data_IF_964888670540
#
_entry.id   IF_964888670540
#
_cell.length_a   1.000
_cell.length_b   1.000
_cell.length_c   1.000
_cell.angle_alpha   90.00
_cell.angle_beta   90.00
_cell.angle_gamma   90.00
#
_symmetry.space_group_name_H-M   'P 1'
#
loop_
_entity.id
_entity.type
_entity.pdbx_description
1 polymer ?
#
# COMPACT_ATOMS: atom_id res chain seq x y z
N UNK A 1 26.09 15.13 5.08
CA UNK A 1 24.88 15.65 5.33
C UNK A 1 23.83 14.95 5.58
N UNK A 2 22.59 14.59 6.15
CA UNK A 2 21.69 13.48 6.48
C UNK A 2 20.31 14.49 5.44
N UNK A 3 20.45 13.11 3.84
CA UNK A 3 19.02 13.81 3.49
C UNK A 3 18.18 13.60 4.04
N UNK A 4 16.91 14.70 4.61
CA UNK A 4 16.06 14.52 5.13
C UNK A 4 14.84 14.34 4.22
N UNK A 5 14.14 13.81 3.40
CA UNK A 5 12.87 13.20 2.85
C UNK A 5 11.14 13.96 4.01
N UNK A 6 10.87 14.79 3.71
CA UNK A 6 9.43 15.00 3.90
C UNK A 6 8.20 13.98 3.22
N UNK A 7 7.59 13.54 4.73
CA UNK A 7 6.61 12.42 3.98
C UNK A 7 5.39 12.95 4.46
N UNK A 8 5.10 14.23 4.99
CA UNK A 8 4.00 14.36 5.32
C UNK A 8 2.81 14.47 6.04
N UNK A 9 3.54 13.02 7.21
CA UNK A 9 2.28 12.66 8.40
C UNK A 9 2.24 13.70 9.75
N UNK A 10 1.49 13.94 9.53
CA UNK A 10 0.72 14.75 11.09
C UNK A 10 1.30 13.33 11.99
N UNK A 11 1.14 14.29 13.83
CA UNK A 11 1.52 13.77 14.43
C UNK A 11 0.88 12.35 15.42
N UNK A 12 -0.41 11.83 14.47
CA UNK A 12 -0.81 10.73 14.81
C UNK A 12 -0.61 9.96 13.89
N UNK A 13 0.26 9.79 12.99
CA UNK A 13 0.26 8.56 11.07
C UNK A 13 1.11 7.97 12.26
N UNK A 14 0.84 6.49 11.84
CA UNK A 14 1.96 5.05 11.48
C UNK A 14 2.34 5.23 10.36
N UNK A 15 3.59 5.88 10.04
CA UNK A 15 4.12 5.47 9.26
C UNK A 15 4.75 4.16 8.76
N UNK A 16 3.83 3.42 7.96
CA UNK A 16 4.24 2.05 7.39
C UNK A 16 5.16 2.04 6.49
N UNK A 17 6.57 1.30 6.36
CA UNK A 17 7.68 1.14 5.36
C UNK A 17 7.89 -0.74 5.30
N UNK A 18 8.33 -0.81 3.83
CA UNK A 18 9.21 -2.28 3.18
C UNK A 18 9.62 -1.76 2.75
N UNK A 19 10.77 -2.94 2.45
CA UNK A 19 12.04 -2.85 1.33
C UNK A 19 11.50 -3.61 0.35
N UNK A 20 11.88 -3.48 -0.89
CA UNK A 20 12.33 -4.79 -2.12
C UNK A 20 12.76 -5.71 -1.83
N UNK A 21 12.53 -7.02 -2.32
CA UNK A 21 13.66 -8.50 -1.84
C UNK A 21 15.05 -8.02 -2.26
N UNK A 22 15.43 -7.25 -3.36
CA UNK A 22 16.46 -6.68 -3.87
C UNK A 22 17.03 -5.28 -2.96
N UNK A 23 16.62 -5.47 -1.93
CA UNK A 23 17.21 -3.92 -1.60
C UNK A 23 17.01 -2.86 -2.05
N UNK A 24 16.74 -2.76 -3.19
CA UNK A 24 16.69 -1.26 -4.16
C UNK A 24 15.98 -0.09 -3.87
N UNK A 25 14.38 -0.60 -3.32
CA UNK A 25 13.44 0.58 -3.33
C UNK A 25 12.95 0.10 -1.64
N UNK A 26 12.71 1.47 -1.12
CA UNK A 26 11.79 1.50 0.08
C UNK A 26 10.50 2.05 -0.23
N UNK A 27 9.65 1.50 0.00
CA UNK A 27 8.25 2.16 -0.25
C UNK A 27 7.91 2.44 1.54
N UNK A 28 7.60 3.85 0.87
CA UNK A 28 6.71 4.37 2.37
C UNK A 28 5.38 4.73 2.68
N UNK A 29 4.41 4.20 3.14
CA UNK A 29 3.23 4.53 3.18
C UNK A 29 3.25 5.92 4.08
N UNK A 30 1.97 7.17 3.98
CA UNK A 30 1.77 8.18 3.97
C UNK A 30 0.39 8.17 4.27
N UNK A 31 0.16 9.46 4.72
CA UNK A 31 -1.33 9.61 5.02
C UNK A 31 -1.87 9.41 3.69
N UNK A 32 -1.54 9.83 2.16
CA UNK A 32 -2.18 10.45 1.23
C UNK A 32 -1.48 9.84 -0.18
N UNK A 33 -0.22 9.05 0.28
CA UNK A 33 0.40 8.18 -0.82
C UNK A 33 1.40 6.91 -0.53
N UNK A 34 1.48 6.02 -1.13
CA UNK A 34 2.73 4.86 -0.81
C UNK A 34 3.78 5.94 -2.28
N UNK A 35 5.22 5.80 -1.49
CA UNK A 35 6.36 6.63 -1.49
C UNK A 35 7.01 5.63 -2.22
N UNK A 36 7.68 5.39 -3.38
CA UNK A 36 8.67 4.72 -3.61
C UNK A 36 10.37 5.17 -3.82
N UNK A 37 11.03 5.00 -2.95
CA UNK A 37 12.48 5.26 -2.57
C UNK A 37 13.63 4.68 -3.39
N UNK A 38 14.77 5.62 -3.73
CA UNK A 38 16.19 4.52 -4.19
C UNK A 38 16.32 4.52 -2.93
N UNK A 39 16.85 3.41 -2.58
CA UNK A 39 17.74 3.15 -1.45
C UNK A 39 19.00 3.61 -1.48
N UNK A 40 19.44 3.31 -2.48
CA UNK A 40 20.94 4.52 -2.14
C UNK A 40 21.05 5.68 -2.34
N UNK A 41 20.53 6.39 -2.96
CA UNK A 41 20.11 7.90 -3.14
C UNK A 41 18.88 8.94 -2.21
N UNK A 42 17.83 7.94 -1.99
CA UNK A 42 17.23 8.16 -0.82
C UNK A 42 16.05 9.59 -2.01
N UNK A 43 16.16 9.16 -3.48
CA UNK A 43 15.52 9.78 -4.65
C UNK A 43 14.10 9.29 -4.80
N UNK A 44 13.01 10.15 -4.49
CA UNK A 44 11.57 9.93 -4.73
C UNK A 44 11.79 9.33 -6.45
N UNK A 45 11.42 7.75 -6.71
CA UNK A 45 11.09 7.23 -7.92
C UNK A 45 9.83 7.63 -8.26
N UNK A 46 8.63 7.08 -7.26
CA UNK A 46 7.43 7.78 -7.52
C UNK A 46 6.87 7.40 -6.69
N UNK A 47 5.48 8.66 -6.85
CA UNK A 47 4.52 8.83 -5.49
C UNK A 47 3.16 7.79 -6.04
N UNK A 48 2.75 6.81 -5.43
CA UNK A 48 1.38 6.37 -5.59
C UNK A 48 0.31 7.08 -4.61
N UNK A 49 -0.71 7.98 -5.24
CA UNK A 49 -1.87 8.67 -4.38
C UNK A 49 -2.93 7.62 -4.35
N UNK A 50 -2.92 7.77 -3.04
CA UNK A 50 -4.09 7.04 -2.22
C UNK A 50 -5.19 7.65 -1.56
N UNK A 51 -6.39 7.08 -1.14
CA UNK A 51 -7.34 7.86 -1.00
C UNK A 51 -8.27 7.82 0.46
N UNK A 52 -7.23 6.92 1.21
CA UNK A 52 -7.15 6.77 2.68
C UNK A 52 -5.80 6.30 3.03
N UNK A 53 -5.36 7.17 4.24
CA UNK A 53 -4.15 6.39 4.95
C UNK A 53 -4.12 4.63 5.28
N UNK A 54 -2.50 4.83 4.85
CA UNK A 54 -2.02 3.56 4.46
C UNK A 54 -1.48 3.31 6.66
N UNK A 55 -2.18 1.95 6.39
CA UNK A 55 -1.94 1.58 7.86
C UNK A 55 -0.62 0.59 8.36
N UNK A 56 -0.44 -0.39 7.07
CA UNK A 56 0.70 -1.10 6.39
C UNK A 56 0.96 -1.55 5.65
N UNK A 57 2.54 -1.98 5.53
CA UNK A 57 3.16 -1.85 3.89
C UNK A 57 4.06 -3.49 3.74
N UNK A 58 3.65 -4.48 2.76
CA UNK A 58 4.58 -5.22 2.87
C UNK A 58 5.23 -5.29 1.52
N UNK A 59 6.17 -6.11 1.07
CA UNK A 59 6.36 -6.65 -0.47
C UNK A 59 6.23 -7.92 -0.32
N UNK A 60 6.13 -9.08 -1.30
CA UNK A 60 6.04 -10.08 -1.73
C UNK A 60 7.51 -10.55 -1.93
N UNK A 61 7.95 -12.00 -1.42
CA UNK A 61 9.48 -12.16 -1.55
C UNK A 61 10.00 -12.44 -2.92
N UNK A 62 9.12 -12.68 -3.96
CA UNK A 62 9.50 -12.53 -5.76
C UNK A 62 9.48 -11.04 -5.89
N UNK A 63 9.29 -10.03 -5.04
CA UNK A 63 8.93 -8.32 -5.65
C UNK A 63 8.31 -8.02 -6.87
N UNK A 64 7.09 -9.42 -6.80
CA UNK A 64 6.16 -8.80 -7.87
C UNK A 64 4.86 -7.79 -7.50
N UNK A 65 4.87 -7.84 -6.30
CA UNK A 65 3.58 -7.07 -5.56
C UNK A 65 4.35 -6.42 -4.07
N UNK A 66 3.56 -5.23 -4.08
CA UNK A 66 3.32 -4.68 -2.76
C UNK A 66 2.41 -4.54 -2.23
N UNK A 67 1.99 -5.06 -0.94
CA UNK A 67 0.82 -5.10 -0.42
C UNK A 67 0.94 -3.74 1.05
N UNK A 68 -0.55 -3.13 0.22
CA UNK A 68 -0.90 -2.16 1.03
C UNK A 68 -2.57 -1.75 2.20
N UNK A 69 -2.01 -2.61 3.16
CA UNK A 69 -3.03 -2.43 3.84
C UNK A 69 -3.85 -1.11 4.60
N UNK A 70 -5.04 -0.64 4.10
CA UNK A 70 -6.01 0.20 4.72
C UNK A 70 -6.81 -0.60 5.72
N UNK A 71 -7.91 0.80 6.19
CA UNK A 71 -8.94 0.19 6.99
C UNK A 71 -9.87 -0.65 6.59
N UNK A 72 -10.26 -0.50 5.61
CA UNK A 72 -11.21 -1.28 5.00
C UNK A 72 -10.85 -2.37 3.94
N UNK A 73 -9.30 -2.58 3.39
CA UNK A 73 -9.05 -3.41 2.31
C UNK A 73 -7.36 -3.42 2.74
N UNK A 74 -7.03 -4.30 1.52
CA UNK A 74 -5.60 -4.77 1.23
C UNK A 74 -5.49 -4.53 -0.32
N UNK A 75 -5.18 -3.58 -0.51
CA UNK A 75 -4.05 -3.43 -2.38
C UNK A 75 -3.00 -4.23 -2.48
N UNK A 76 -3.70 -4.94 -3.63
CA UNK A 76 -2.04 -5.50 -4.26
C UNK A 76 -1.81 -4.79 -5.53
N UNK A 77 -0.66 -3.93 -5.05
CA UNK A 77 -0.06 -3.39 -6.28
C UNK A 77 1.25 -3.62 -6.72
N UNK A 78 1.35 -3.60 -8.53
CA UNK A 78 2.49 -3.25 -9.38
C UNK A 78 3.33 -2.69 -8.52
N UNK A 79 4.60 -3.30 -8.38
CA UNK A 79 5.90 -2.43 -8.10
C UNK A 79 6.25 -1.47 -8.96
N UNK A 80 6.20 -1.48 -10.02
CA UNK A 80 6.80 -0.72 -10.97
C UNK A 80 5.86 0.63 -11.67
N UNK A 81 4.29 0.12 -11.15
CA UNK A 81 3.82 1.39 -11.86
C UNK A 81 2.68 1.70 -10.42
N UNK A 82 2.81 1.49 -9.07
CA UNK A 82 1.71 1.30 -8.28
C UNK A 82 -0.19 0.89 -8.80
N UNK A 83 -0.01 0.30 -9.66
CA UNK A 83 -1.61 0.07 -10.34
C UNK A 83 -2.03 -1.17 -9.90
N UNK A 84 -2.90 -1.05 -9.34
CA UNK A 84 -4.07 -1.97 -8.22
C UNK A 84 -4.18 -3.43 -9.26
N UNK A 85 -3.33 -4.66 -8.82
CA UNK A 85 -3.59 -5.86 -9.50
C UNK A 85 -4.46 -6.21 -8.96
N UNK A 86 -5.11 -6.19 -7.42
CA UNK A 86 -6.19 -6.75 -6.78
C UNK A 86 -6.16 -5.90 -5.61
N UNK A 87 -7.75 -5.79 -5.03
CA UNK A 87 -7.60 -5.63 -3.75
C UNK A 87 -9.17 -6.51 -2.93
N UNK A 88 -8.48 -6.85 -1.71
CA UNK A 88 -9.28 -7.92 -0.84
C UNK A 88 -9.51 -7.31 0.41
N UNK A 89 -11.34 -7.06 0.15
CA UNK A 89 -11.91 -6.50 1.77
C UNK A 89 -11.35 -6.70 2.91
N UNK A 90 -11.19 -6.26 3.57
CA UNK A 90 -11.05 -6.65 5.31
C UNK A 90 -12.09 -5.68 6.05
N UNK A 91 -13.15 -7.11 6.47
CA UNK A 91 -14.36 -6.19 6.39
C UNK A 91 -14.75 -5.41 7.65
N UNK A 92 -15.25 -4.46 7.65
CA UNK A 92 -16.43 -4.12 8.84
C UNK A 92 -17.52 -3.60 8.42
N UNK A 93 -18.83 -4.70 8.50
CA UNK A 93 -19.66 -4.87 7.89
C UNK A 93 -20.04 -5.49 6.64
N UNK A 94 -20.19 -6.65 6.55
CA UNK A 94 -20.59 -7.19 5.47
C UNK A 94 -22.31 -6.67 5.29
N UNK A 95 -22.92 -5.42 4.72
CA UNK A 95 -23.83 -5.53 3.94
C UNK A 95 -23.92 -6.26 3.07
N UNK A 96 -24.70 -7.62 3.43
CA UNK A 96 -25.46 -8.83 2.49
C UNK A 96 -26.35 -8.16 1.64
N UNK A 97 -25.82 -7.70 0.57
CA UNK A 97 -26.70 -6.66 -0.11
C UNK A 97 -27.00 -7.99 -1.40
N UNK A 98 -27.07 -9.15 -1.48
CA UNK A 98 -27.04 -10.24 -2.29
C UNK A 98 -27.44 -11.45 -1.49
N UNK A 99 -28.26 -11.64 -1.22
CA UNK A 99 -29.15 -12.83 -0.97
C UNK A 99 -29.18 -13.24 -2.67
N UNK A 100 -28.33 -14.06 -3.20
CA UNK A 100 -29.03 -15.01 -4.79
C UNK A 100 -30.09 -16.27 -3.85
N UNK A 101 -31.27 -15.94 -4.58
CA UNK A 101 -31.87 -17.38 -4.10
C UNK A 101 -31.47 -18.42 -4.20
N UNK A 102 -31.33 -19.77 -3.91
CA UNK A 102 -31.11 -21.12 -4.27
C UNK A 102 -31.76 -21.17 -5.42
N UNK A 103 -31.71 -21.75 -6.71
CA UNK A 103 -32.43 -22.20 -7.67
C UNK A 103 -33.12 -23.69 -6.76
N UNK A 104 -34.23 -23.53 -7.00
CA UNK A 104 -35.35 -24.54 -6.61
C UNK A 104 -35.15 -25.48 -8.03
N UNK A 105 -34.87 -26.86 -7.15
CA UNK A 105 -34.84 -28.33 -7.83
C UNK A 105 -35.76 -29.08 -6.83
#
# INVERSE_FOLDING_TARGET
ETASVDFGTDDTAHAAAAVSPDGATLYVGTGEAVVALDTATLDVRFRWPTQTPVEALATSVDGAAVYAAFADRIDVLDPSTGGVLGSIPVGGTLAIDHVAPAPEG
#
